data_IF_316679048317
#
_entry.id   IF_316679048317
#
_cell.length_a   1.000
_cell.length_b   1.000
_cell.length_c   1.000
_cell.angle_alpha   90.00
_cell.angle_beta   90.00
_cell.angle_gamma   90.00
#
_symmetry.space_group_name_H-M   'P 1'
#
loop_
_entity.id
_entity.type
_entity.pdbx_description
1 polymer ?
#
# COMPACT_ATOMS: atom_id res chain seq x y z
N UNK A 1 12.43 13.35 -2.54
CA UNK A 1 11.65 11.44 -2.41
C UNK A 1 10.13 11.63 -3.02
N UNK A 2 10.19 10.29 -3.38
CA UNK A 2 9.13 10.15 -4.75
C UNK A 2 7.59 10.19 -3.72
N UNK A 3 6.73 10.38 -4.48
CA UNK A 3 5.20 10.60 -4.04
C UNK A 3 4.20 9.81 -4.43
N UNK A 4 3.69 8.47 -4.00
CA UNK A 4 2.74 8.00 -4.62
C UNK A 4 1.20 8.50 -4.02
N UNK A 5 0.48 8.63 -4.71
CA UNK A 5 -0.64 9.07 -4.90
C UNK A 5 -1.71 8.12 -4.76
N UNK A 6 -2.51 8.21 -4.34
CA UNK A 6 -3.59 6.84 -4.16
C UNK A 6 -5.03 7.71 -4.05
N UNK A 7 -5.91 7.08 -4.75
CA UNK A 7 -7.27 7.37 -4.99
C UNK A 7 -8.03 6.81 -4.39
N UNK A 8 -8.76 6.51 -3.62
CA UNK A 8 -10.14 5.77 -3.31
C UNK A 8 -11.11 6.09 -3.64
N UNK A 9 -11.92 5.78 -4.59
CA UNK A 9 -13.01 5.97 -5.67
C UNK A 9 -13.69 6.21 -4.22
N UNK A 10 -15.59 6.74 -5.07
CA UNK A 10 -16.34 7.52 -3.78
C UNK A 10 -17.33 6.17 -3.62
N UNK A 11 -17.12 4.89 -3.80
CA UNK A 11 -18.00 3.80 -3.17
C UNK A 11 -17.33 3.02 -2.57
N UNK A 12 -17.91 3.18 -1.26
CA UNK A 12 -17.65 1.95 -0.21
C UNK A 12 -17.85 0.39 -0.92
N UNK A 13 -18.40 0.43 -1.86
CA UNK A 13 -18.48 -0.97 -1.95
C UNK A 13 -17.47 -2.11 -1.81
N UNK A 14 -17.83 -3.48 -1.21
CA UNK A 14 -16.79 -4.46 -1.64
C UNK A 14 -16.57 -4.61 -3.18
N UNK A 15 -15.55 -4.82 -3.53
CA UNK A 15 -15.16 -4.79 -5.06
C UNK A 15 -14.94 -6.11 -5.37
N UNK A 16 -15.58 -6.93 -5.40
CA UNK A 16 -15.29 -8.13 -6.36
C UNK A 16 -15.02 -8.37 -7.32
N UNK A 17 -13.72 -8.38 -7.44
CA UNK A 17 -13.13 -7.77 -8.95
C UNK A 17 -12.83 -9.36 -9.54
N UNK A 18 -13.63 -9.39 -10.95
CA UNK A 18 -13.42 -10.54 -11.86
C UNK A 18 -12.43 -9.95 -12.70
N UNK A 19 -11.68 -11.05 -13.53
CA UNK A 19 -10.54 -10.44 -14.26
C UNK A 19 -11.35 -9.18 -15.26
N UNK A 20 -10.44 -8.31 -15.20
CA UNK A 20 -11.17 -6.92 -16.17
C UNK A 20 -12.08 -5.99 -15.45
N UNK A 21 -12.08 -5.77 -14.65
CA UNK A 21 -13.02 -4.81 -13.86
C UNK A 21 -12.10 -3.85 -13.34
N UNK A 22 -12.31 -2.55 -13.94
CA UNK A 22 -11.51 -1.31 -14.01
C UNK A 22 -11.81 -0.97 -12.22
N UNK A 23 -11.25 -0.72 -11.32
CA UNK A 23 -11.50 0.02 -9.71
C UNK A 23 -11.63 1.53 -9.71
N UNK A 24 -12.29 2.08 -9.10
CA UNK A 24 -12.58 3.61 -8.40
C UNK A 24 -11.51 3.75 -7.92
N UNK A 25 -10.45 3.26 -7.82
CA UNK A 25 -9.22 3.68 -7.38
C UNK A 25 -8.50 3.86 -8.32
N UNK A 26 -7.27 4.90 -8.03
CA UNK A 26 -6.02 4.80 -8.83
C UNK A 26 -5.25 5.47 -8.29
N UNK A 27 -3.78 5.05 -8.76
CA UNK A 27 -2.36 5.54 -7.92
C UNK A 27 -1.40 5.94 -9.11
N UNK A 28 -0.95 7.08 -8.42
CA UNK A 28 0.15 7.53 -8.98
C UNK A 28 1.65 7.69 -8.46
N UNK A 29 2.66 7.57 -8.80
CA UNK A 29 4.23 7.59 -8.44
C UNK A 29 4.43 9.01 -9.06
N UNK A 30 5.00 10.22 -8.58
CA UNK A 30 5.47 11.48 -9.14
C UNK A 30 6.76 11.74 -7.89
N UNK A 31 7.29 12.26 -8.75
CA UNK A 31 8.84 13.03 -8.53
C UNK A 31 8.90 14.28 -8.05
N UNK A 32 9.03 15.02 -6.55
CA UNK A 32 9.05 16.13 -7.06
C UNK A 32 10.03 16.67 -8.09
N UNK A 33 10.03 17.67 -9.08
CA UNK A 33 11.46 17.73 -10.20
C UNK A 33 11.69 19.34 -9.76
N UNK A 34 12.61 19.97 -9.52
CA UNK A 34 12.80 21.11 -9.75
C UNK A 34 11.83 22.11 -9.77
N UNK A 35 10.80 22.50 -10.62
CA UNK A 35 10.06 23.04 -11.18
C UNK A 35 8.36 22.58 -11.29
N UNK A 36 8.47 21.30 -10.63
CA UNK A 36 7.20 20.39 -10.01
C UNK A 36 7.08 19.24 -9.86
N UNK A 37 5.96 18.51 -9.54
CA UNK A 37 6.16 17.42 -9.63
C UNK A 37 5.79 17.10 -11.01
N UNK A 38 6.68 15.40 -11.33
CA UNK A 38 6.14 14.50 -12.86
C UNK A 38 5.66 13.20 -12.57
N UNK A 39 4.75 13.00 -13.27
CA UNK A 39 4.45 11.70 -13.22
C UNK A 39 5.75 10.63 -13.62
N UNK A 40 5.95 9.69 -12.87
CA UNK A 40 6.59 8.68 -13.68
C UNK A 40 5.81 7.18 -13.90
N UNK A 41 4.82 7.07 -13.32
CA UNK A 41 4.40 5.93 -12.84
C UNK A 41 2.06 6.76 -12.71
N UNK A 42 1.53 5.43 -13.85
CA UNK A 42 0.38 5.14 -13.15
C UNK A 42 0.32 4.00 -13.16
N UNK A 43 -1.64 4.02 -12.77
CA UNK A 43 -2.01 2.37 -12.30
C UNK A 43 -3.46 2.75 -12.51
N UNK A 44 -4.44 2.51 -13.00
CA UNK A 44 -5.98 1.91 -12.87
C UNK A 44 -6.42 1.34 -11.76
N UNK A 45 -5.08 0.14 -11.61
CA UNK A 45 -5.70 -1.17 -11.25
C UNK A 45 -4.90 -1.33 -9.76
N UNK A 46 -5.88 -0.32 -8.89
CA UNK A 46 -5.11 -0.28 -6.99
C UNK A 46 -7.11 -0.69 -6.71
N UNK A 47 -6.60 -1.53 -5.60
CA UNK A 47 -8.18 -1.83 -4.92
C UNK A 47 -7.56 -1.01 -3.12
N UNK A 48 -7.82 -0.42 -2.48
CA UNK A 48 -7.73 -0.15 -1.09
C UNK A 48 -8.85 -0.66 -0.41
N UNK A 49 -9.60 -1.35 -0.49
CA UNK A 49 -10.26 -1.64 0.47
C UNK A 49 -10.00 -3.22 0.67
N UNK A 50 -10.50 -3.52 1.94
CA UNK A 50 -10.40 -4.71 2.50
C UNK A 50 -11.78 -5.89 1.69
N UNK A 51 -11.69 -7.14 0.93
CA UNK A 51 -12.27 -7.70 0.39
C UNK A 51 -13.28 -8.92 1.32
N UNK A 52 -12.65 -9.00 2.50
CA UNK A 52 -13.78 -9.98 3.29
C UNK A 52 -14.33 -8.95 4.70
N UNK A 53 -15.29 -8.53 4.01
CA UNK A 53 -16.33 -7.49 4.83
C UNK A 53 -15.13 -6.94 6.09
N UNK A 54 -14.37 -6.32 5.58
CA UNK A 54 -13.34 -5.52 6.67
C UNK A 54 -13.17 -5.80 7.60
N UNK A 55 -12.97 -6.80 7.60
CA UNK A 55 -12.28 -8.24 8.74
C UNK A 55 -10.92 -7.34 9.72
N UNK A 56 -10.15 -6.56 8.43
CA UNK A 56 -8.58 -6.29 9.44
C UNK A 56 -8.70 -4.52 9.39
N UNK A 57 -9.87 -3.92 9.25
CA UNK A 57 -9.63 -2.70 9.18
C UNK A 57 -9.79 -2.00 8.00
N UNK A 58 -9.61 -0.53 7.54
CA UNK A 58 -9.76 -0.02 6.38
C UNK A 58 -8.67 1.03 6.58
N UNK A 59 -7.77 1.14 6.24
CA UNK A 59 -6.99 2.43 6.02
C UNK A 59 -7.18 3.49 6.07
N UNK A 60 -7.28 4.38 7.26
CA UNK A 60 -7.67 5.48 6.67
C UNK A 60 -7.13 7.14 6.00
N UNK A 61 -7.67 7.33 5.13
CA UNK A 61 -7.49 8.64 4.24
C UNK A 61 -6.24 9.55 4.97
N UNK A 62 -5.18 9.77 4.51
CA UNK A 62 -4.29 10.85 5.22
C UNK A 62 -2.95 10.59 4.25
N UNK A 63 -2.12 11.47 4.98
CA UNK A 63 -0.74 10.99 4.72
C UNK A 63 0.30 9.94 5.56
N UNK A 64 1.06 8.98 4.51
CA UNK A 64 1.59 8.16 5.31
C UNK A 64 3.07 8.14 4.54
N UNK A 65 3.85 7.38 5.40
CA UNK A 65 5.46 6.94 4.61
C UNK A 65 5.19 5.50 4.41
N UNK A 66 6.00 4.75 3.57
CA UNK A 66 5.78 3.90 2.88
C UNK A 66 7.81 3.39 2.43
N UNK A 67 8.14 2.74 3.27
CA UNK A 67 9.35 1.75 2.84
C UNK A 67 9.66 0.83 1.92
N UNK A 68 10.21 0.19 1.15
CA UNK A 68 9.94 -0.83 0.09
C UNK A 68 11.24 -2.16 0.65
N UNK A 69 10.67 -2.62 1.09
CA UNK A 69 11.10 -3.90 1.53
C UNK A 69 10.40 -5.27 1.22
N UNK A 70 10.84 -6.54 1.92
CA UNK A 70 10.23 -7.40 2.11
C UNK A 70 9.44 -8.01 2.81
N UNK A 71 7.96 -8.92 2.44
CA UNK A 71 7.22 -9.38 3.86
C UNK A 71 7.95 -10.64 4.02
N UNK A 72 7.44 -11.46 5.38
CA UNK A 72 8.13 -12.45 5.54
C UNK A 72 7.91 -13.62 4.81
N UNK A 73 8.41 -14.57 4.68
CA UNK A 73 8.50 -15.84 3.40
C UNK A 73 7.30 -16.17 3.71
N UNK A 74 6.62 -17.24 3.11
CA UNK A 74 5.69 -17.73 3.13
C UNK A 74 6.66 -19.71 3.29
N UNK A 75 5.84 -20.65 3.26
CA UNK A 75 6.44 -22.12 3.28
C UNK A 75 6.76 -22.10 1.85
N UNK A 76 8.52 -22.49 1.59
CA UNK A 76 8.50 -22.73 0.44
C UNK A 76 9.51 -21.66 -0.26
N UNK A 77 9.72 -20.44 0.68
CA UNK A 77 10.20 -19.11 -0.01
C UNK A 77 10.92 -19.14 0.96
N UNK A 78 12.37 -18.38 0.19
CA UNK A 78 13.54 -18.17 0.89
C UNK A 78 13.62 -16.69 1.45
N UNK A 79 12.74 -15.70 0.50
CA UNK A 79 12.67 -14.86 1.21
C UNK A 79 11.46 -14.20 0.34
N UNK A 80 10.87 -13.54 1.53
CA UNK A 80 9.15 -12.99 0.94
C UNK A 80 8.70 -12.37 -0.86
N UNK A 81 8.22 -11.71 -1.08
CA UNK A 81 8.06 -10.94 -2.02
C UNK A 81 8.70 -9.43 -1.35
N UNK A 82 8.89 -8.72 -2.65
CA UNK A 82 8.82 -7.14 -2.23
C UNK A 82 7.79 -6.46 -2.44
N UNK A 83 7.88 -5.32 -1.14
CA UNK A 83 6.35 -5.10 -0.77
C UNK A 83 6.77 -3.63 -0.72
N UNK A 84 5.76 -2.45 -0.01
CA UNK A 84 5.85 -1.25 0.63
C UNK A 84 5.04 -1.20 1.78
N UNK A 85 6.43 -1.17 2.66
CA UNK A 85 5.50 -1.17 3.99
C UNK A 85 5.22 0.36 4.78
N UNK A 86 3.61 0.22 4.76
CA UNK A 86 2.97 1.62 5.16
C UNK A 86 3.39 1.73 6.99
N UNK A 87 3.95 3.45 6.88
CA UNK A 87 4.04 3.67 8.50
C UNK A 87 3.64 5.17 8.62
N UNK A 88 3.47 5.81 9.79
CA UNK A 88 3.54 6.35 10.17
C UNK A 88 4.43 7.43 10.98
N UNK A 89 5.46 7.96 10.84
CA UNK A 89 6.72 8.40 11.29
C UNK A 89 6.13 9.59 12.39
N UNK A 90 6.23 9.59 13.56
CA UNK A 90 6.52 11.09 14.67
C UNK A 90 7.03 11.81 14.21
N UNK A 91 7.33 12.96 14.27
CA UNK A 91 7.90 14.32 14.53
C UNK A 91 9.09 14.18 14.92
N UNK A 92 10.44 14.91 13.91
CA UNK A 92 11.69 14.52 14.70
C UNK A 92 12.11 13.55 13.61
N UNK A 93 11.61 12.34 13.34
CA UNK A 93 12.13 10.78 13.26
C UNK A 93 12.96 11.01 11.77
N UNK A 94 13.98 10.12 12.22
CA UNK A 94 15.57 10.42 11.73
C UNK A 94 14.92 9.25 10.34
N UNK A 95 15.19 9.49 9.17
CA UNK A 95 14.90 8.54 8.09
C UNK A 95 16.01 7.98 7.60
N UNK A 96 16.96 8.54 8.31
CA UNK A 96 18.38 7.63 7.59
C UNK A 96 18.61 6.57 8.62
N UNK A 97 18.34 6.00 9.54
CA UNK A 97 18.91 5.37 10.32
C UNK A 97 17.37 4.16 9.90
N UNK A 98 16.50 4.31 9.72
CA UNK A 98 15.78 3.26 9.53
C UNK A 98 16.00 2.26 8.64
N UNK A 99 15.26 1.24 8.93
CA UNK A 99 15.33 0.00 7.57
C UNK A 99 14.09 -0.73 7.77
N UNK A 100 13.79 -1.40 6.55
CA UNK A 100 12.49 -2.28 6.44
C UNK A 100 12.15 -2.68 7.92
N UNK A 101 13.99 -3.99 8.12
CA UNK A 101 13.29 -4.54 9.54
C UNK A 101 12.82 -3.66 10.79
N UNK A 102 13.23 -2.40 10.86
CA UNK A 102 13.11 -1.83 12.16
C UNK A 102 11.61 -1.08 12.19
N UNK A 103 10.78 -1.54 10.99
CA UNK A 103 8.95 -1.61 11.14
C UNK A 103 8.57 -1.91 11.07
N UNK A 104 8.76 -3.65 11.84
CA UNK A 104 7.87 -4.25 11.67
C UNK A 104 7.32 -4.87 13.07
N UNK A 105 7.84 -3.81 14.36
CA UNK A 105 7.40 -3.70 15.47
C UNK A 105 6.99 -2.79 15.82
N UNK A 106 6.99 -1.50 15.88
CA UNK A 106 6.72 -0.24 16.14
C UNK A 106 5.97 1.04 15.32
N UNK A 107 5.82 0.65 14.28
CA UNK A 107 5.27 2.00 13.22
C UNK A 107 4.23 1.53 12.56
N UNK A 108 3.73 -0.31 12.56
CA UNK A 108 2.92 -0.70 12.03
C UNK A 108 1.06 -0.04 12.21
N UNK A 109 0.73 0.30 13.27
CA UNK A 109 -0.70 0.52 13.86
C UNK A 109 -0.83 2.00 12.89
N UNK A 110 -1.83 1.73 12.67
CA UNK A 110 -2.02 2.87 11.45
C UNK A 110 -3.60 2.84 11.66
N UNK A 111 -4.46 4.40 11.86
CA UNK A 111 -6.08 4.39 11.55
C UNK A 111 -6.35 3.92 10.24
N UNK A 112 -7.57 3.66 11.31
CA UNK A 112 -8.51 2.77 10.27
C UNK A 112 -9.90 3.65 10.03
N UNK A 113 -10.44 3.30 9.34
CA UNK A 113 -11.76 4.49 8.84
C UNK A 113 -12.91 3.58 9.60
N UNK A 114 -12.82 2.37 9.93
CA UNK A 114 -13.67 1.31 10.41
C UNK A 114 -12.95 0.37 11.64
N UNK A 115 -13.96 0.24 12.53
CA UNK A 115 -13.81 -1.22 13.38
C UNK A 115 -12.86 -1.70 13.37
N UNK A 116 -12.36 -2.55 13.40
CA UNK A 116 -11.49 -3.77 13.40
C UNK A 116 -11.34 -4.80 14.19
N UNK A 117 -11.95 -6.14 13.86
CA UNK A 117 -12.72 -6.79 15.11
C UNK A 117 -11.17 -7.64 15.95
N UNK A 118 -10.34 -7.58 14.95
CA UNK A 118 -8.68 -8.16 15.00
C UNK A 118 -8.35 -7.44 16.40
N UNK A 119 -8.52 -5.86 16.41
CA UNK A 119 -8.11 -4.99 17.55
C UNK A 119 -9.30 -4.53 18.34
N UNK A 120 -9.70 -5.68 19.10
CA UNK A 120 -11.00 -5.45 19.92
C UNK A 120 -12.16 -4.06 19.44
N UNK A 121 -12.07 -4.19 18.62
CA UNK A 121 -13.03 -3.23 17.83
C UNK A 121 -12.33 -2.09 17.60
N UNK A 122 -11.06 -1.69 17.96
CA UNK A 122 -10.84 -0.02 17.61
C UNK A 122 -10.77 0.44 16.13
N UNK A 123 -10.76 1.51 16.41
CA UNK A 123 -10.20 1.68 14.85
C UNK A 123 -8.89 2.08 14.26
N UNK A 124 -8.50 0.85 14.39
CA UNK A 124 -6.91 1.10 13.98
C UNK A 124 -6.52 -0.43 13.23
N UNK A 125 -5.81 -0.39 12.49
CA UNK A 125 -5.11 -1.57 11.27
C UNK A 125 -3.44 -1.36 11.72
N UNK A 126 -3.03 -2.73 11.45
CA UNK A 126 -1.83 -3.04 11.45
C UNK A 126 -1.22 -4.07 10.28
N UNK A 127 -0.01 -3.53 9.75
CA UNK A 127 0.76 -4.40 9.14
C UNK A 127 0.23 -4.47 7.62
N UNK A 128 -0.10 -3.03 7.22
CA UNK A 128 -0.28 -2.64 6.13
C UNK A 128 0.79 -2.55 5.27
N UNK A 129 0.49 -3.05 3.97
CA UNK A 129 1.08 -2.97 3.19
C UNK A 129 0.90 -2.28 1.26
N UNK A 130 1.65 -1.72 0.75
CA UNK A 130 1.22 -2.13 -0.96
C UNK A 130 1.65 -3.10 -1.27
N UNK A 131 1.22 -4.04 -1.89
CA UNK A 131 1.72 -5.37 -2.52
C UNK A 131 1.04 -5.48 -3.80
N UNK A 132 1.31 -6.76 -4.34
CA UNK A 132 0.43 -7.25 -5.80
C UNK A 132 -0.50 -7.84 -5.03
N UNK A 133 -1.56 -7.73 -5.99
CA UNK A 133 -2.71 -8.51 -6.37
C UNK A 133 -2.35 -9.77 -7.10
N UNK A 134 -3.04 -10.89 -6.29
CA UNK A 134 -2.89 -12.15 -7.64
C UNK A 134 -4.27 -12.66 -8.35
N UNK A 135 -4.51 -13.42 -8.54
CA UNK A 135 -5.73 -13.84 -9.10
C UNK A 135 -7.14 -13.80 -8.83
N UNK A 136 -6.83 -13.07 -6.99
CA UNK A 136 -7.82 -12.19 -6.53
C UNK A 136 -7.61 -11.01 -5.53
N UNK A 137 -6.84 -10.96 -7.18
CA UNK A 137 -5.89 -9.13 -6.78
C UNK A 137 -6.82 -7.99 -5.53
N UNK A 138 -8.15 -8.00 -5.44
CA UNK A 138 -8.91 -7.59 -4.67
C UNK A 138 -9.05 -7.86 -3.19
N UNK A 139 -8.28 -9.35 -2.99
CA UNK A 139 -8.58 -10.06 -1.61
C UNK A 139 -6.85 -9.54 -0.50
N UNK A 140 -7.33 -8.36 0.14
CA UNK A 140 -6.88 -7.93 1.08
C UNK A 140 -7.34 -8.23 2.71
N UNK A 141 -6.80 -8.07 4.38
CA UNK A 141 -7.32 -8.14 4.86
C UNK A 141 -7.25 -6.24 5.87
N UNK A 142 -6.94 -5.34 4.67
CA UNK A 142 -7.10 -4.18 4.67
C UNK A 142 -5.77 -3.52 4.01
N UNK A 143 -4.59 -4.10 3.31
CA UNK A 143 -3.60 -3.43 2.50
C UNK A 143 -3.89 -3.35 1.11
N UNK A 144 -3.11 -2.48 0.26
CA UNK A 144 -3.43 -1.96 -0.66
C UNK A 144 -2.81 -2.03 -1.91
N UNK A 145 -3.74 -2.97 -2.64
CA UNK A 145 -3.39 -3.87 -3.62
C UNK A 145 -2.80 -3.08 -4.96
N UNK A 146 -2.39 -3.85 -5.96
CA UNK A 146 -1.82 -3.30 -7.62
C UNK A 146 -2.07 -4.39 -7.88
N UNK A 147 -2.87 -4.58 -8.70
CA UNK A 147 -3.18 -5.73 -9.73
C UNK A 147 -1.52 -6.51 -10.56
N UNK A 148 -1.10 -7.43 -10.12
CA UNK A 148 -0.12 -8.37 -10.94
C UNK A 148 -0.34 -8.51 -12.34
N UNK A 149 -1.60 -8.52 -13.10
CA UNK A 149 -1.96 -9.06 -14.34
C UNK A 149 -2.46 -8.03 -15.03
N UNK A 150 -2.33 -6.96 -14.50
CA UNK A 150 -2.62 -5.38 -15.30
C UNK A 150 -1.92 -5.43 -16.53
N UNK A 151 -2.29 -4.80 -17.71
CA UNK A 151 -2.67 -5.05 -19.00
C UNK A 151 -1.16 -4.44 -19.29
N UNK A 152 -0.48 -3.43 -18.26
CA UNK A 152 1.00 -3.07 -18.59
C UNK A 152 2.09 -3.17 -17.24
N UNK A 153 1.45 -4.51 -16.60
CA UNK A 153 2.21 -4.62 -15.77
C UNK A 153 2.80 -3.75 -14.53
N UNK A 154 1.91 -2.96 -14.19
CA UNK A 154 2.03 -2.20 -13.27
C UNK A 154 2.62 -1.98 -11.95
N UNK A 155 2.54 -3.23 -11.39
CA UNK A 155 2.82 -3.58 -10.26
C UNK A 155 4.69 -3.62 -10.67
N UNK A 156 5.01 -4.27 -11.81
CA UNK A 156 6.17 -4.84 -12.05
C UNK A 156 7.35 -3.12 -12.21
N UNK A 157 6.41 -2.66 -13.03
CA UNK A 157 7.07 -1.41 -13.12
C UNK A 157 7.45 -0.18 -12.42
N UNK A 158 6.52 -0.45 -11.23
CA UNK A 158 6.68 0.18 -9.75
C UNK A 158 7.43 0.12 -9.43
N UNK A 159 7.96 -1.60 -9.13
CA UNK A 159 8.95 -1.86 -8.64
C UNK A 159 10.76 -1.91 -9.07
N UNK A 160 10.67 -1.75 -10.37
CA UNK A 160 11.64 -1.21 -10.92
C UNK A 160 12.02 0.18 -11.04
N UNK A 161 11.16 1.14 -10.35
CA UNK A 161 11.32 2.12 -9.87
C UNK A 161 11.77 2.57 -8.90
N UNK A 162 11.69 1.89 -8.04
CA UNK A 162 12.10 1.75 -6.35
C UNK A 162 13.45 0.92 -6.08
N UNK A 163 14.09 1.52 -5.15
CA UNK A 163 15.17 0.76 -4.68
C UNK A 163 14.68 0.65 -3.16
N UNK A 164 15.50 -0.67 -3.06
CA UNK A 164 15.28 -1.71 -1.26
C UNK A 164 15.47 -0.50 -0.47
N UNK A 165 14.93 -0.32 0.66
CA UNK A 165 14.83 0.55 1.40
C UNK A 165 14.37 1.88 1.25
N UNK A 166 13.95 2.07 -0.25
CA UNK A 166 13.94 3.56 -0.18
C UNK A 166 12.48 3.97 0.33
N UNK A 167 12.47 5.33 1.16
CA UNK A 167 11.50 5.43 1.56
C UNK A 167 10.55 6.76 0.51
N UNK A 168 9.25 6.56 0.77
CA UNK A 168 8.50 7.46 -0.23
C UNK A 168 7.35 8.06 0.49
N UNK A 169 6.51 8.56 -0.03
CA UNK A 169 5.60 9.24 0.77
C UNK A 169 4.61 9.02 0.13
N UNK A 170 3.23 8.56 0.73
CA UNK A 170 2.45 7.85 0.48
C UNK A 170 0.93 8.82 1.12
N UNK A 171 0.36 9.40 -0.12
CA UNK A 171 -1.37 10.04 0.48
C UNK A 171 -2.58 9.60 -0.13
N UNK A 172 -3.45 8.88 0.63
CA UNK A 172 -4.35 8.11 0.26
C UNK A 172 -5.49 9.27 0.20
N UNK A 173 -6.00 9.56 -0.71
CA UNK A 173 -7.23 10.37 -0.59
C UNK A 173 -8.57 9.42 -1.05
#
# INVERSE_FOLDING_TARGET
VKHLFIYRGQSDKNFTCTNGDVYDSSATLEEPARFGPVDIWHSEYVNTDSTEGYKGGKLAKGEYYGIVGYRQPKAGEDIGKRVIKIFQAPDGFDFTKITAADLTVTMMTLPSEIPNPNHSNLPVIQYVQVHDGGQSWDFSHGCLTIYRNSPQEDWKRLMELLKDNEIIKINLQ
#
